data_IF_776533708761
#
_entry.id   IF_776533708761
#
_cell.length_a   1.000
_cell.length_b   1.000
_cell.length_c   1.000
_cell.angle_alpha   90.00
_cell.angle_beta   90.00
_cell.angle_gamma   90.00
#
_symmetry.space_group_name_H-M   'P 1'
#
loop_
_entity.id
_entity.type
_entity.pdbx_description
1 polymer ?
#
# COMPACT_ATOMS: atom_id res chain seq x y z
N UNK A 1 -3.24 -12.38 -13.15
CA UNK A 1 -2.18 -11.46 -12.17
C UNK A 1 -3.82 -10.66 -12.34
N UNK A 2 -3.54 -9.87 -11.58
CA UNK A 2 -4.36 -8.55 -10.52
C UNK A 2 -3.68 -6.97 -10.59
N UNK A 3 -3.79 -6.41 -10.97
CA UNK A 3 -3.20 -4.88 -10.69
C UNK A 3 -4.14 -4.14 -9.89
N UNK A 4 -3.93 -3.78 -8.94
CA UNK A 4 -4.65 -2.96 -8.16
C UNK A 4 -3.75 -1.41 -7.92
N UNK A 5 -4.28 -0.18 -8.70
CA UNK A 5 -3.67 1.20 -8.68
C UNK A 5 -3.77 1.71 -7.33
N UNK A 6 -3.36 3.05 -7.50
CA UNK A 6 -3.37 3.88 -6.41
C UNK A 6 -4.30 4.61 -6.34
N UNK A 7 -4.16 5.67 -4.42
CA UNK A 7 -5.57 6.63 -4.44
C UNK A 7 -5.73 7.82 -6.15
N UNK A 8 -7.04 8.21 -6.37
CA UNK A 8 -7.23 8.73 -7.37
C UNK A 8 -7.29 8.34 -8.89
N UNK A 9 -6.59 6.93 -8.84
CA UNK A 9 -6.53 6.30 -10.19
C UNK A 9 -7.73 6.25 -11.13
N UNK A 10 -7.66 6.30 -12.33
CA UNK A 10 -8.90 5.78 -13.22
C UNK A 10 -8.38 4.61 -14.27
N UNK A 11 -9.80 4.32 -14.68
CA UNK A 11 -9.69 2.97 -15.78
C UNK A 11 -10.15 3.11 -16.59
N UNK A 12 -10.05 2.96 -17.84
CA UNK A 12 -11.36 3.47 -19.21
C UNK A 12 -11.22 2.08 -19.67
N UNK A 13 -11.07 1.07 -19.39
CA UNK A 13 -11.01 -0.28 -20.04
C UNK A 13 -9.69 -0.30 -20.93
N UNK A 14 -8.77 0.28 -20.92
CA UNK A 14 -7.37 -0.43 -21.55
C UNK A 14 -6.81 -1.58 -20.86
N UNK A 15 -5.46 -2.27 -21.56
CA UNK A 15 -4.92 -3.28 -21.80
C UNK A 15 -4.07 -2.76 -20.74
N UNK A 16 -3.36 -4.01 -19.80
CA UNK A 16 -2.15 -3.99 -19.64
C UNK A 16 -0.93 -4.41 -20.77
N UNK A 17 0.12 -3.54 -21.37
CA UNK A 17 1.03 -3.86 -21.86
C UNK A 17 2.59 -4.03 -21.78
N UNK A 18 3.55 -4.74 -22.40
CA UNK A 18 4.97 -4.77 -21.86
C UNK A 18 5.13 -5.86 -21.09
N UNK A 19 4.24 -6.36 -20.50
CA UNK A 19 4.67 -7.89 -20.18
C UNK A 19 4.20 -9.09 -21.39
N UNK A 20 4.96 -10.23 -21.12
CA UNK A 20 4.62 -11.50 -21.58
C UNK A 20 3.34 -11.97 -22.16
N UNK A 21 3.41 -12.14 -23.37
CA UNK A 21 1.94 -12.61 -23.81
C UNK A 21 1.25 -13.82 -23.20
N UNK A 22 1.79 -14.99 -22.48
CA UNK A 22 1.35 -15.60 -21.67
C UNK A 22 1.21 -15.24 -20.21
N UNK A 23 1.60 -14.37 -19.52
CA UNK A 23 1.02 -13.76 -18.49
C UNK A 23 -0.30 -13.14 -18.52
N UNK A 24 -1.45 -13.19 -18.32
CA UNK A 24 -2.83 -12.44 -18.55
C UNK A 24 -3.10 -11.35 -17.26
N UNK A 25 -3.50 -10.05 -17.24
CA UNK A 25 -3.25 -9.50 -16.51
C UNK A 25 -4.64 -8.61 -16.52
N UNK A 26 -5.14 -8.39 -15.46
CA UNK A 26 -6.50 -7.68 -15.32
C UNK A 26 -6.57 -6.34 -14.15
N UNK A 27 -6.93 -5.52 -14.11
CA UNK A 27 -7.02 -4.22 -13.64
C UNK A 27 -8.19 -4.10 -12.28
N UNK A 28 -7.81 -5.01 -11.07
CA UNK A 28 -9.10 -4.19 -10.03
C UNK A 28 -9.79 -2.82 -10.32
N UNK A 29 -10.89 -3.07 -10.11
CA UNK A 29 -11.84 -1.96 -10.48
C UNK A 29 -12.47 -1.22 -9.13
N UNK A 30 -12.22 -0.04 -8.77
CA UNK A 30 -12.75 0.43 -7.61
C UNK A 30 -13.84 0.55 -7.78
N UNK A 31 -15.00 0.35 -8.82
CA UNK A 31 -16.24 0.42 -9.01
C UNK A 31 -16.65 -1.33 -9.13
N UNK A 32 -16.05 -1.79 -8.72
CA UNK A 32 -16.55 -3.71 -9.29
C UNK A 32 -16.51 -4.49 -10.75
N UNK A 33 -16.76 -5.31 -11.00
CA UNK A 33 -16.72 -5.59 -11.82
C UNK A 33 -17.93 -6.44 -12.73
N UNK A 34 -18.09 -6.51 -14.18
CA UNK A 34 -19.57 -6.45 -14.80
C UNK A 34 -19.47 -8.06 -14.83
N UNK A 35 -20.90 -8.62 -14.77
CA UNK A 35 -21.13 -10.36 -14.66
C UNK A 35 -20.33 -11.31 -15.02
N UNK A 36 -19.76 -10.67 -16.44
CA UNK A 36 -18.66 -11.64 -17.18
C UNK A 36 -17.75 -11.57 -16.28
N UNK A 37 -17.24 -11.05 -15.18
CA UNK A 37 -16.13 -10.61 -14.29
C UNK A 37 -15.06 -9.76 -15.12
N UNK A 38 -15.41 -8.74 -16.15
CA UNK A 38 -14.76 -7.66 -16.93
C UNK A 38 -14.40 -6.33 -15.51
N UNK A 39 -13.59 -6.02 -15.49
CA UNK A 39 -13.62 -4.38 -14.38
C UNK A 39 -14.63 -3.84 -15.04
N UNK A 40 -14.99 -2.95 -14.35
CA UNK A 40 -16.02 -1.68 -14.91
C UNK A 40 -14.85 -0.53 -14.88
N UNK A 41 -15.09 0.27 -15.83
CA UNK A 41 -14.55 2.02 -16.20
C UNK A 41 -14.75 2.61 -14.49
N UNK A 42 -13.29 3.20 -14.04
CA UNK A 42 -13.99 3.99 -13.03
C UNK A 42 -12.84 5.14 -13.23
N UNK A 43 -13.44 6.36 -12.50
CA UNK A 43 -12.89 7.60 -12.25
C UNK A 43 -12.26 7.64 -10.80
N UNK A 44 -11.52 8.70 -10.55
CA UNK A 44 -10.77 9.05 -9.29
C UNK A 44 -11.40 8.70 -8.31
N UNK A 45 -12.66 9.38 -8.42
CA UNK A 45 -13.37 9.56 -7.00
C UNK A 45 -14.18 7.63 -6.46
N UNK A 46 -13.70 6.82 -7.13
CA UNK A 46 -14.12 5.43 -6.90
C UNK A 46 -13.02 4.96 -5.79
N UNK A 47 -11.62 5.63 -5.97
CA UNK A 47 -11.15 5.35 -4.90
C UNK A 47 -10.94 6.20 -3.07
N UNK A 48 -12.46 6.62 -2.96
CA UNK A 48 -12.40 7.65 -2.15
C UNK A 48 -13.51 7.22 -0.79
N UNK A 49 -13.83 5.69 -1.51
CA UNK A 49 -14.59 4.67 -0.25
C UNK A 49 -13.44 4.27 0.57
N UNK A 50 -14.29 3.69 1.66
CA UNK A 50 -13.66 3.28 2.77
C UNK A 50 -12.51 1.75 2.69
N UNK A 51 -11.43 1.75 3.00
CA UNK A 51 -10.80 0.58 2.76
C UNK A 51 -11.31 -0.85 3.15
N UNK A 52 -12.28 -0.62 3.89
CA UNK A 52 -12.79 -2.21 4.04
C UNK A 52 -14.35 -2.34 3.20
N UNK A 53 -14.43 -1.34 2.29
CA UNK A 53 -15.56 -1.41 0.80
C UNK A 53 -14.61 -1.88 0.03
N UNK A 54 -13.46 -1.20 -0.07
CA UNK A 54 -12.95 -1.64 -1.10
C UNK A 54 -12.01 -3.17 -1.56
N UNK A 55 -11.15 -3.42 -0.11
CA UNK A 55 -10.85 -4.80 0.52
C UNK A 55 -11.89 -6.20 -0.02
N UNK A 56 -13.20 -5.83 0.63
CA UNK A 56 -14.34 -6.55 0.09
C UNK A 56 -14.88 -6.75 -1.41
N UNK A 57 -14.71 -5.60 -2.05
CA UNK A 57 -14.71 -5.22 -3.54
C UNK A 57 -13.54 -6.47 -4.52
N UNK A 58 -12.40 -6.19 -3.55
CA UNK A 58 -11.42 -6.60 -4.01
C UNK A 58 -11.05 -8.25 -3.93
N UNK A 59 -11.85 -8.88 -3.09
CA UNK A 59 -12.08 -9.99 -2.44
C UNK A 59 -13.18 -10.73 -3.55
N UNK A 60 -13.97 -9.68 -4.02
CA UNK A 60 -14.97 -10.23 -5.10
C UNK A 60 -14.52 -10.70 -6.63
N UNK A 61 -13.57 -9.78 -6.60
CA UNK A 61 -12.81 -9.80 -7.78
C UNK A 61 -11.56 -10.97 -7.91
N UNK A 62 -11.03 -11.06 -6.63
CA UNK A 62 -10.20 -12.35 -6.85
C UNK A 62 -10.57 -13.70 -6.70
N UNK A 63 -11.37 -13.68 -6.33
CA UNK A 63 -12.44 -14.50 -6.06
C UNK A 63 -13.30 -15.25 -7.54
N UNK A 64 -13.40 -14.60 -8.09
CA UNK A 64 -13.98 -14.42 -9.46
C UNK A 64 -12.78 -14.70 -10.44
N UNK A 65 -11.95 -14.56 -10.70
CA UNK A 65 -10.67 -14.12 -11.30
C UNK A 65 -9.95 -15.89 -10.80
N UNK A 66 -9.66 -16.39 -9.75
CA UNK A 66 -9.55 -17.16 -9.13
C UNK A 66 -10.33 -18.56 -9.89
N UNK A 67 -11.76 -18.26 -9.95
CA UNK A 67 -12.68 -19.17 -10.37
C UNK A 67 -12.63 -19.53 -11.77
N UNK A 68 -12.35 -18.27 -12.78
CA UNK A 68 -12.42 -18.47 -14.15
C UNK A 68 -10.99 -18.80 -14.25
N UNK A 69 -9.69 -18.81 -13.92
CA UNK A 69 -8.48 -19.36 -14.10
C UNK A 69 -7.95 -20.46 -13.38
N UNK A 70 -8.53 -21.02 -12.80
CA UNK A 70 -8.29 -22.38 -11.75
C UNK A 70 -7.36 -22.27 -11.08
N UNK A 71 -6.70 -21.06 -10.87
CA UNK A 71 -5.50 -20.65 -10.70
C UNK A 71 -5.02 -19.79 -9.32
N UNK A 72 -3.92 -19.34 -8.54
CA UNK A 72 -3.59 -18.41 -7.51
C UNK A 72 -3.49 -17.52 -8.51
N UNK A 73 -3.36 -16.30 -8.00
CA UNK A 73 -3.67 -14.64 -7.93
C UNK A 73 -2.81 -14.42 -7.83
N UNK A 74 -1.63 -13.84 -8.64
CA UNK A 74 -0.61 -13.26 -8.65
C UNK A 74 -0.98 -11.73 -8.75
N UNK A 75 -0.47 -10.54 -7.59
CA UNK A 75 -0.79 -9.36 -7.20
C UNK A 75 0.33 -8.52 -7.70
N UNK A 76 -0.31 -7.00 -8.49
CA UNK A 76 0.53 -6.28 -8.17
C UNK A 76 -0.02 -4.89 -7.43
N UNK A 77 0.49 -4.59 -6.36
CA UNK A 77 -0.36 -3.13 -5.85
C UNK A 77 0.44 -2.13 -5.77
N UNK A 78 0.12 -0.86 -5.91
CA UNK A 78 0.18 0.11 -5.99
C UNK A 78 0.42 1.54 -5.16
N UNK A 79 0.68 1.90 -4.09
CA UNK A 79 0.63 2.86 -3.48
C UNK A 79 -0.12 2.87 -2.76
N UNK A 80 -1.47 3.24 -2.47
CA UNK A 80 -2.71 3.02 -1.63
C UNK A 80 -3.20 1.70 -1.98
N UNK A 81 -3.22 1.10 -3.23
CA UNK A 81 -3.41 0.12 -3.28
C UNK A 81 -2.89 -1.39 -2.60
N UNK A 82 -1.58 -0.89 -1.92
CA UNK A 82 -1.06 -2.02 -1.37
C UNK A 82 -1.88 -1.68 0.12
N UNK A 83 -2.27 -0.69 0.48
CA UNK A 83 -3.66 -0.83 2.00
C UNK A 83 -4.76 -1.44 1.75
N UNK A 84 -5.47 -1.26 0.25
CA UNK A 84 -6.45 -2.31 0.02
C UNK A 84 -6.49 -3.38 0.18
N UNK A 85 -5.09 -3.70 -0.36
CA UNK A 85 -4.36 -5.32 -0.46
C UNK A 85 -4.14 -6.08 1.03
N UNK A 86 -3.31 -5.21 1.49
CA UNK A 86 -3.56 -5.51 3.18
C UNK A 86 -4.89 -5.54 4.25
N UNK A 87 -5.81 -4.79 3.56
CA UNK A 87 -6.86 -4.86 4.49
C UNK A 87 -7.52 -5.76 3.94
N UNK A 88 -7.51 -6.56 2.78
CA UNK A 88 -8.52 -7.94 2.44
C UNK A 88 -6.94 -8.66 3.12
N UNK A 89 -6.01 -8.82 3.10
CA UNK A 89 -5.44 -9.90 4.20
C UNK A 89 -5.45 -10.10 5.45
N UNK A 90 -5.96 -8.99 6.01
CA UNK A 90 -6.41 -8.88 7.18
C UNK A 90 -7.68 -10.00 7.76
N UNK A 91 -8.48 -9.86 6.91
CA UNK A 91 -9.89 -9.99 6.46
C UNK A 91 -10.43 -11.92 6.00
N UNK A 92 -8.68 -12.36 5.44
CA UNK A 92 -8.94 -13.90 4.61
C UNK A 92 -7.72 -14.63 5.04
N UNK A 93 -8.00 -15.75 5.88
CA UNK A 93 -6.79 -16.34 6.13
C UNK A 93 -6.06 -17.01 5.02
N UNK A 94 -6.74 -17.58 4.39
CA UNK A 94 -6.66 -18.72 2.88
C UNK A 94 -7.15 -18.06 1.96
N UNK A 95 -6.37 -16.55 1.72
CA UNK A 95 -6.91 -16.23 0.28
C UNK A 95 -6.32 -16.92 -1.18
N UNK A 96 -6.73 -16.76 -2.49
CA UNK A 96 -6.15 -17.61 -3.49
C UNK A 96 -5.44 -16.81 -4.26
N UNK A 97 -4.52 -16.46 -3.37
CA UNK A 97 -3.13 -15.55 -3.89
C UNK A 97 -1.92 -16.06 -3.51
N UNK A 98 -0.71 -16.32 -4.22
CA UNK A 98 0.36 -16.89 -3.94
C UNK A 98 1.51 -16.03 -4.07
N UNK A 99 1.30 -14.51 -4.59
CA UNK A 99 2.43 -13.41 -4.68
C UNK A 99 1.78 -12.60 -4.55
N UNK A 100 2.51 -11.27 -4.06
CA UNK A 100 2.76 -10.31 -3.83
C UNK A 100 3.18 -9.05 -4.53
N UNK A 101 3.54 -8.16 -5.01
CA UNK A 101 4.36 -7.02 -5.48
C UNK A 101 3.49 -5.75 -4.58
N UNK A 102 4.67 -5.41 -4.17
CA UNK A 102 3.92 -4.28 -3.04
C UNK A 102 4.56 -2.77 -3.53
N UNK A 103 4.04 -2.14 -4.75
CA UNK A 103 4.65 -1.15 -5.34
C UNK A 103 4.54 0.13 -4.76
N UNK A 104 5.76 1.00 -3.84
CA UNK A 104 5.70 2.31 -3.08
C UNK A 104 4.90 1.76 -2.27
N UNK A 105 4.55 0.78 -0.99
CA UNK A 105 3.42 0.81 0.30
C UNK A 105 3.51 1.50 0.55
N UNK A 106 2.56 2.44 1.54
CA UNK A 106 2.87 3.54 2.78
C UNK A 106 2.94 2.56 3.75
N UNK A 107 4.58 2.59 4.42
CA UNK A 107 5.43 2.09 5.15
C UNK A 107 5.10 2.21 6.63
N UNK A 108 4.37 3.46 6.56
CA UNK A 108 4.34 3.97 7.92
C UNK A 108 3.06 5.13 7.95
N UNK A 109 2.14 4.92 7.64
CA UNK A 109 0.99 5.13 7.15
C UNK A 109 0.77 6.06 9.02
N UNK A 110 0.06 7.18 8.76
CA UNK A 110 -0.35 7.35 10.25
C UNK A 110 0.28 8.26 11.12
N UNK A 111 1.22 8.76 10.67
CA UNK A 111 2.17 10.08 11.48
C UNK A 111 1.25 11.11 11.69
N UNK A 112 0.13 11.15 11.52
CA UNK A 112 -0.42 12.37 11.73
C UNK A 112 -1.63 11.84 11.50
N UNK A 113 -2.76 12.71 12.90
CA UNK A 113 -4.16 12.26 13.50
C UNK A 113 -5.13 13.68 13.16
N UNK A 114 -6.05 13.25 12.56
CA UNK A 114 -6.99 14.51 12.40
C UNK A 114 -7.86 14.15 13.13
N UNK A 115 -8.63 14.92 14.05
CA UNK A 115 -9.60 14.59 14.62
C UNK A 115 -10.91 14.35 13.88
N UNK A 116 -12.13 14.20 14.40
CA UNK A 116 -13.48 14.29 13.83
C UNK A 116 -13.74 15.21 14.19
N UNK A 117 -14.71 16.40 13.36
CA UNK A 117 -14.95 17.90 13.37
C UNK A 117 -15.86 18.24 14.62
N UNK A 118 -16.39 16.79 15.39
CA UNK A 118 -17.54 17.12 16.88
C UNK A 118 -16.82 17.07 17.53
N UNK A 119 -15.62 16.87 17.67
CA UNK A 119 -14.78 17.28 19.12
C UNK A 119 -13.52 18.12 19.33
N UNK A 120 -13.73 18.74 19.99
CA UNK A 120 -13.29 19.87 20.61
C UNK A 120 -11.12 19.77 20.39
N UNK A 121 -10.85 19.74 20.13
CA UNK A 121 -9.64 18.42 20.07
C UNK A 121 -8.27 18.82 19.02
N UNK A 122 -7.01 18.79 19.52
CA UNK A 122 -6.18 19.44 18.72
C UNK A 122 -5.57 18.27 17.38
N UNK A 123 -5.49 19.30 16.22
CA UNK A 123 -4.49 18.18 15.47
C UNK A 123 -2.41 18.13 15.03
N UNK A 124 -1.99 16.95 15.41
CA UNK A 124 -0.31 17.19 15.12
C UNK A 124 -0.21 16.42 13.50
N UNK A 125 -0.09 17.92 13.00
CA UNK A 125 0.72 17.30 11.26
C UNK A 125 1.73 18.16 11.07
N UNK A 126 2.45 17.63 10.93
CA UNK A 126 4.27 18.26 11.12
C UNK A 126 4.59 17.61 9.76
N UNK A 127 5.16 18.48 9.05
CA UNK A 127 6.39 17.45 7.71
C UNK A 127 5.74 17.50 6.39
N UNK A 128 6.66 17.39 5.73
CA UNK A 128 6.59 17.29 4.38
C UNK A 128 5.73 16.21 3.76
N UNK A 129 4.70 15.18 4.37
CA UNK A 129 3.98 14.09 3.98
C UNK A 129 2.68 14.79 4.10
N UNK A 130 1.87 16.06 4.38
CA UNK A 130 0.86 16.27 4.32
C UNK A 130 1.54 17.43 3.12
N UNK A 131 2.09 17.69 2.77
CA UNK A 131 2.58 18.48 1.39
C UNK A 131 2.28 18.00 0.24
N UNK A 132 2.68 16.34 0.37
CA UNK A 132 2.63 15.20 -0.81
C UNK A 132 1.33 14.33 -0.81
N UNK A 133 0.61 14.56 -0.08
CA UNK A 133 -1.03 13.88 -0.20
C UNK A 133 -1.74 15.12 -0.75
N UNK A 134 -1.50 16.17 -0.55
CA UNK A 134 -1.76 17.57 -1.04
C UNK A 134 -1.50 18.10 -2.86
N UNK A 135 -0.81 17.22 -2.40
CA UNK A 135 0.26 17.36 -3.97
C UNK A 135 0.14 16.77 -5.23
N UNK A 136 0.53 15.18 -4.95
CA UNK A 136 -0.44 14.36 -5.56
C UNK A 136 -2.04 14.20 -5.72
N UNK A 137 -2.79 14.74 -4.62
CA UNK A 137 -4.19 15.24 -5.15
C UNK A 137 -4.38 15.92 -6.06
N UNK A 138 -3.76 16.85 -5.71
CA UNK A 138 -3.60 17.92 -6.93
C UNK A 138 -3.10 17.44 -8.26
N UNK A 139 -1.94 17.05 -8.28
CA UNK A 139 -1.55 17.26 -9.96
C UNK A 139 -2.42 15.70 -10.82
N UNK A 140 -2.74 14.66 -9.67
CA UNK A 140 -3.82 13.65 -10.35
C UNK A 140 -5.03 14.11 -10.71
N UNK A 141 -5.91 14.93 -9.59
CA UNK A 141 -7.26 14.22 -9.82
C UNK A 141 -7.74 15.77 -10.09
N UNK A 142 -7.25 16.86 -9.91
CA UNK A 142 -7.89 18.36 -9.56
C UNK A 142 -9.11 18.25 -8.25
N UNK A 143 -8.67 16.78 -7.27
CA UNK A 143 -9.64 16.96 -6.43
C UNK A 143 -8.93 17.47 -4.66
N UNK A 144 -9.61 17.82 -3.70
CA UNK A 144 -8.75 17.97 -2.59
C UNK A 144 -9.01 17.10 -1.64
N UNK A 145 -8.03 16.20 -1.93
CA UNK A 145 -8.17 15.05 -0.67
C UNK A 145 -8.82 15.34 0.68
N UNK A 146 -9.57 15.03 1.50
CA UNK A 146 -10.27 15.39 2.53
C UNK A 146 -9.93 14.71 3.91
N UNK A 147 -9.31 15.02 4.90
CA UNK A 147 -8.99 14.53 6.18
C UNK A 147 -10.29 13.94 6.69
N UNK A 148 -11.24 14.05 6.13
CA UNK A 148 -12.65 13.67 6.29
C UNK A 148 -13.32 12.55 5.59
N UNK A 149 -12.60 12.41 4.37
CA UNK A 149 -13.35 11.37 3.58
C UNK A 149 -12.95 9.87 4.16
N UNK A 150 -13.91 8.99 3.20
CA UNK A 150 -14.71 7.70 4.10
C UNK A 150 -12.68 7.05 3.70
N UNK A 151 -12.05 7.07 2.67
CA UNK A 151 -10.32 6.61 2.43
C UNK A 151 -10.03 6.50 3.71
N UNK A 152 -9.47 7.93 3.89
CA UNK A 152 -8.07 8.55 4.81
C UNK A 152 -9.13 8.05 6.64
N UNK A 153 -10.37 8.29 6.60
CA UNK A 153 -10.77 7.96 8.08
C UNK A 153 -10.86 6.69 8.02
N UNK A 154 -10.97 5.80 6.96
CA UNK A 154 -11.17 4.34 7.45
C UNK A 154 -9.33 3.93 7.74
N UNK A 155 -8.07 4.51 7.03
CA UNK A 155 -7.12 4.07 7.29
C UNK A 155 -6.76 4.64 8.63
N UNK A 156 -6.90 5.86 9.16
CA UNK A 156 -6.55 6.24 10.51
C UNK A 156 -7.39 5.75 11.75
N UNK A 157 -8.76 5.01 11.22
CA UNK A 157 -9.38 3.92 12.52
C UNK A 157 -8.09 2.45 12.49
N UNK A 158 -7.79 2.03 11.30
CA UNK A 158 -7.10 1.60 11.16
C UNK A 158 -5.61 1.50 11.87
N UNK A 159 -5.02 2.68 12.38
CA UNK A 159 -3.90 3.04 12.20
C UNK A 159 -2.73 2.19 12.45
N UNK A 160 -2.96 1.39 13.75
CA UNK A 160 -2.12 0.71 14.48
C UNK A 160 -1.74 -0.51 13.48
N UNK A 161 -2.64 -1.11 13.00
CA UNK A 161 -3.17 -2.39 11.98
C UNK A 161 -1.68 -1.74 10.75
N UNK A 162 -2.13 -0.94 9.84
CA UNK A 162 -0.87 -0.39 8.68
C UNK A 162 0.17 -0.11 9.63
N UNK A 163 0.29 0.31 10.30
CA UNK A 163 1.52 0.88 10.71
C UNK A 163 2.54 -0.24 10.87
N UNK A 164 2.24 -1.16 12.08
CA UNK A 164 2.94 -2.29 12.20
C UNK A 164 3.07 -3.66 11.28
N UNK A 165 1.86 -3.68 10.29
CA UNK A 165 1.82 -5.27 9.60
C UNK A 165 1.88 -4.68 8.20
N UNK A 166 2.29 -3.29 7.27
CA UNK A 166 2.17 -3.30 6.41
C UNK A 166 3.13 -4.60 5.99
N UNK A 167 5.04 -4.53 6.34
CA UNK A 167 5.66 -5.11 5.65
C UNK A 167 5.77 -6.54 6.58
N UNK A 168 4.66 -7.01 6.79
CA UNK A 168 4.55 -8.56 7.43
C UNK A 168 4.64 -9.63 6.39
N UNK A 169 5.26 -10.76 6.54
CA UNK A 169 5.02 -12.28 5.95
C UNK A 169 3.67 -12.36 6.35
N UNK A 170 2.98 -13.04 5.14
CA UNK A 170 1.28 -13.78 5.07
C UNK A 170 1.99 -15.34 5.18
N UNK A 171 1.56 -16.48 5.50
CA UNK A 171 1.44 -17.48 5.46
C UNK A 171 1.16 -18.08 3.88
N UNK A 172 2.05 -18.50 3.44
CA UNK A 172 1.42 -19.29 1.97
C UNK A 172 1.69 -18.15 0.64
N UNK A 173 2.13 -16.49 1.08
CA UNK A 173 2.20 -15.91 0.40
C UNK A 173 3.60 -15.22 0.54
N UNK A 174 4.21 -15.52 -1.09
CA UNK A 174 5.32 -14.52 -1.46
C UNK A 174 4.83 -12.78 -1.59
N UNK A 175 5.47 -12.02 -0.45
CA UNK A 175 5.28 -10.78 -0.64
C UNK A 175 7.00 -9.87 -0.92
N UNK A 176 6.87 -9.15 -1.43
CA UNK A 176 8.16 -8.34 -1.87
C UNK A 176 7.34 -6.99 -1.95
N UNK A 177 8.14 -6.26 -1.11
CA UNK A 177 7.72 -4.56 -1.31
C UNK A 177 8.89 -3.96 -2.10
N UNK A 178 8.63 -3.16 -3.12
CA UNK A 178 9.56 -2.28 -3.83
C UNK A 178 9.41 -0.64 -3.27
N UNK A 179 10.27 -0.13 -2.77
CA UNK A 179 10.85 1.16 -1.93
C UNK A 179 11.44 2.12 -2.89
N UNK A 180 10.40 3.25 -3.53
CA UNK A 180 11.14 3.96 -4.11
C UNK A 180 11.98 5.12 -3.24
N UNK A 181 14.00 4.92 -3.82
CA UNK A 181 14.44 5.74 -2.56
C UNK A 181 14.19 6.88 -1.79
N UNK A 182 13.15 7.74 -2.52
CA UNK A 182 12.94 9.25 -2.25
C UNK A 182 11.79 9.20 -1.47
N UNK A 183 11.07 8.13 -1.35
CA UNK A 183 9.65 7.88 -0.60
C UNK A 183 10.21 7.06 0.80
N UNK A 184 11.60 6.48 0.88
CA UNK A 184 11.94 5.52 2.02
C UNK A 184 13.37 6.81 2.18
N UNK A 185 13.73 7.65 1.96
CA UNK A 185 13.96 9.04 2.95
C UNK A 185 13.00 9.67 3.27
N UNK A 186 11.49 9.82 3.27
CA UNK A 186 10.29 10.48 3.49
C UNK A 186 10.52 9.43 5.19
N UNK A 187 9.73 8.19 4.79
CA UNK A 187 9.11 7.24 5.30
C UNK A 187 10.36 5.69 5.55
N UNK A 188 11.50 5.88 5.95
CA UNK A 188 12.19 4.74 6.10
C UNK A 188 11.70 3.53 7.13
N UNK A 189 11.17 2.22 6.19
CA UNK A 189 11.10 1.31 6.91
C UNK A 189 11.98 1.28 8.40
N UNK A 190 11.98 1.35 9.64
CA UNK A 190 13.00 0.49 10.27
C UNK A 190 13.00 -1.07 10.28
N UNK A 191 14.53 -0.81 10.31
CA UNK A 191 15.09 -2.45 10.00
C UNK A 191 13.95 -3.74 10.58
N UNK A 192 13.19 -3.36 11.71
CA UNK A 192 12.43 -4.30 12.63
C UNK A 192 11.08 -4.19 12.35
N UNK A 193 11.05 -3.49 11.27
CA UNK A 193 8.75 -3.24 10.55
C UNK A 193 8.68 -4.11 9.53
N UNK A 194 10.25 -4.90 8.64
CA UNK A 194 10.16 -5.68 7.36
C UNK A 194 10.32 -7.04 7.90
N UNK A 195 9.55 -7.96 8.21
CA UNK A 195 10.03 -9.43 7.17
C UNK A 195 9.65 -9.82 5.79
N UNK A 196 9.46 -9.26 5.25
CA UNK A 196 9.53 -8.92 3.41
C UNK A 196 10.85 -8.96 2.63
N UNK A 197 11.06 -9.41 2.02
CA UNK A 197 12.12 -8.83 1.16
C UNK A 197 11.82 -7.40 0.55
N UNK A 198 12.62 -6.59 0.41
CA UNK A 198 12.06 -5.44 -0.29
C UNK A 198 13.62 -4.56 -0.92
N UNK A 199 13.07 -4.18 -2.18
CA UNK A 199 14.03 -3.72 -3.67
C UNK A 199 13.57 -2.21 -3.40
N UNK A 200 14.97 -1.93 -3.27
CA UNK A 200 14.90 -0.27 -3.51
C UNK A 200 15.08 0.08 -4.87
N UNK A 201 14.29 1.45 -5.45
CA UNK A 201 13.91 1.67 -6.83
C UNK A 201 14.81 2.92 -6.50
N UNK A 202 15.04 3.46 -7.69
CA UNK A 202 15.91 5.34 -7.53
C UNK A 202 14.60 5.90 -8.39
N UNK A 203 13.92 5.96 -7.83
CA UNK A 203 12.45 6.98 -8.02
C UNK A 203 11.60 7.34 -7.10
N UNK A 204 10.93 7.95 -7.59
CA UNK A 204 9.83 9.33 -7.03
C UNK A 204 8.58 7.95 -6.28
N UNK A 205 7.85 8.86 -5.30
CA UNK A 205 6.09 7.65 -5.27
C UNK A 205 5.43 8.46 -6.38
N UNK A 206 4.92 7.36 -6.87
CA UNK A 206 3.88 7.33 -7.63
C UNK A 206 4.53 6.79 -9.12
N UNK A 207 5.88 7.42 -9.86
CA UNK A 207 6.35 7.38 -10.55
C UNK A 207 7.01 5.80 -10.97
N UNK A 208 7.00 4.58 -10.47
CA UNK A 208 7.02 3.05 -10.31
C UNK A 208 6.64 2.66 -11.55
N UNK A 209 5.65 3.00 -12.91
CA UNK A 209 5.26 2.52 -13.74
C UNK A 209 5.97 2.11 -14.81
N UNK A 210 6.87 3.49 -14.64
CA UNK A 210 7.21 3.70 -16.59
C UNK A 210 8.97 3.27 -16.46
N UNK A 211 9.28 2.33 -15.26
CA UNK A 211 11.19 1.88 -15.47
C UNK A 211 10.84 0.21 -16.45
N UNK A 212 11.63 0.31 -17.38
CA UNK A 212 11.88 -1.18 -17.94
C UNK A 212 12.23 -2.14 -16.71
N UNK A 213 13.29 -1.44 -16.07
CA UNK A 213 14.53 -2.83 -15.25
C UNK A 213 13.57 -2.94 -14.42
N UNK A 214 12.84 -2.37 -13.84
CA UNK A 214 11.55 -2.58 -12.93
C UNK A 214 10.63 -3.52 -13.00
N UNK A 215 10.01 -3.82 -14.36
CA UNK A 215 9.32 -4.40 -14.83
C UNK A 215 9.67 -5.97 -14.86
N UNK A 216 11.27 -6.15 -15.40
CA UNK A 216 11.89 -7.63 -15.34
C UNK A 216 11.86 -8.06 -13.59
N UNK A 217 11.98 -7.04 -12.76
CA UNK A 217 11.82 -7.99 -11.27
C UNK A 217 10.47 -7.64 -10.67
N UNK A 218 9.67 -7.77 -11.27
CA UNK A 218 8.35 -7.73 -10.67
C UNK A 218 8.19 -8.63 -11.52
N UNK A 219 8.29 -9.09 -12.57
CA UNK A 219 8.00 -10.39 -13.08
C UNK A 219 8.70 -11.71 -12.75
N UNK A 220 10.16 -11.14 -12.22
CA UNK A 220 10.73 -12.59 -11.55
C UNK A 220 10.22 -13.05 -10.11
N UNK A 221 9.55 -11.57 -9.52
CA UNK A 221 8.91 -11.56 -8.30
C UNK A 221 7.75 -12.65 -8.53
N UNK A 222 6.90 -12.28 -9.46
CA UNK A 222 5.58 -12.91 -10.29
C UNK A 222 5.73 -14.74 -10.09
N UNK A 223 6.73 -14.50 -11.09
CA UNK A 223 7.10 -16.45 -11.14
C UNK A 223 8.36 -17.22 -10.29
N UNK A 224 8.05 -16.47 -9.10
CA UNK A 224 9.18 -17.66 -8.09
C UNK A 224 10.51 -17.40 -8.72
N UNK A 225 10.81 -16.40 -9.27
CA UNK A 225 12.45 -16.03 -9.61
C UNK A 225 13.31 -15.28 -8.89
N UNK A 226 15.12 -15.44 -8.58
CA UNK A 226 15.58 -14.66 -7.89
C UNK A 226 15.24 -13.11 -7.79
N UNK A 227 15.48 -12.61 -6.43
CA UNK A 227 15.30 -11.05 -6.24
C UNK A 227 16.84 -11.02 -6.44
N UNK A 228 16.91 -9.47 -6.80
CA UNK A 228 18.20 -8.74 -7.13
C UNK A 228 19.03 -8.51 -6.21
N UNK A 229 20.23 -8.79 -5.45
CA UNK A 229 20.99 -8.64 -4.03
C UNK A 229 21.17 -7.22 -4.55
N UNK A 230 20.56 -6.55 -3.32
CA UNK A 230 20.95 -5.37 -2.93
C UNK A 230 21.73 -5.04 -2.31
N UNK A 231 22.83 -3.57 -2.65
CA UNK A 231 23.37 -3.26 -1.64
C UNK A 231 22.85 -1.84 -0.89
N UNK A 232 22.20 -2.10 0.25
CA UNK A 232 21.32 -0.91 1.12
C UNK A 232 22.30 -0.26 1.73
N UNK A 233 23.59 0.02 1.33
CA UNK A 233 24.49 1.03 2.12
C UNK A 233 24.21 2.58 1.65
N UNK A 234 23.81 2.70 0.69
CA UNK A 234 23.47 3.99 -0.11
C UNK A 234 21.80 4.36 0.31
N UNK A 235 20.98 3.41 0.68
CA UNK A 235 19.50 3.20 1.54
C UNK A 235 19.74 3.70 2.67
N UNK A 236 20.17 3.36 3.27
CA UNK A 236 20.39 3.95 5.19
C UNK A 236 20.91 4.97 5.28
N UNK A 237 22.09 5.46 4.63
CA UNK A 237 22.32 6.97 4.36
C UNK A 237 21.64 8.09 4.05
N UNK A 238 21.24 8.06 2.87
CA UNK A 238 19.98 8.69 2.30
C UNK A 238 18.81 8.91 3.68
N UNK A 239 18.71 7.51 4.21
CA UNK A 239 17.73 7.95 5.60
C UNK A 239 18.20 8.27 6.52
N UNK A 240 18.87 8.30 7.13
CA UNK A 240 20.04 9.18 8.17
C UNK A 240 19.85 10.37 7.67
N UNK A 241 20.23 10.74 6.15
CA UNK A 241 20.32 12.46 5.74
C UNK A 241 19.04 13.09 5.73
N UNK A 242 18.00 12.05 5.85
CA UNK A 242 16.46 12.72 5.55
C UNK A 242 15.55 12.76 6.78
N UNK A 243 16.32 12.04 7.52
CA UNK A 243 15.50 11.84 9.04
C UNK A 243 14.95 12.92 9.88
N UNK A 244 16.34 14.23 9.35
CA UNK A 244 16.03 15.42 10.13
C UNK A 244 14.67 16.32 9.54
N UNK A 245 14.43 15.90 8.02
CA UNK A 245 13.17 16.52 7.88
C UNK A 245 12.11 15.67 7.29
N UNK A 246 11.46 14.65 8.44
CA UNK A 246 10.82 13.54 8.60
C UNK A 246 9.91 14.15 9.75
N UNK A 247 8.45 13.94 9.49
CA UNK A 247 7.27 13.87 10.52
C UNK A 247 7.79 13.25 11.74
N UNK A 248 7.79 13.42 12.91
CA UNK A 248 8.49 12.35 14.20
C UNK A 248 6.89 11.28 13.89
N UNK A 249 7.02 9.69 14.00
CA UNK A 249 5.99 9.36 14.66
C UNK A 249 5.48 9.96 15.66
N UNK A 250 3.89 9.72 15.41
CA UNK A 250 3.11 9.81 15.93
C UNK A 250 2.63 8.37 17.34
N UNK A 251 3.16 8.76 18.83
CA UNK A 251 3.06 7.36 19.18
C UNK A 251 1.43 6.97 19.66
N UNK A 252 1.04 5.82 19.50
CA UNK A 252 -0.49 5.54 19.69
C UNK A 252 -0.74 5.77 20.52
N UNK A 253 -0.26 5.95 21.56
CA UNK A 253 -0.91 6.29 23.21
C UNK A 253 -1.52 7.52 22.71
N UNK A 254 -1.28 8.87 22.19
CA UNK A 254 -1.65 10.09 22.10
C UNK A 254 -2.97 10.00 21.27
N UNK A 255 -3.33 8.76 20.45
CA UNK A 255 -4.75 8.69 20.16
C UNK A 255 -5.32 8.22 20.55
N UNK A 256 -6.84 8.55 21.02
CA UNK A 256 -7.74 8.40 21.87
C UNK A 256 -8.24 6.65 21.45
N UNK A 257 -8.19 6.50 20.44
CA UNK A 257 -9.32 5.59 19.76
C UNK A 257 -8.54 4.01 19.61
N UNK A 258 -7.08 4.41 19.77
CA UNK A 258 -5.71 3.08 19.39
C UNK A 258 -5.21 3.00 20.97
N UNK A 259 -5.45 3.81 21.96
CA UNK A 259 -5.19 3.68 23.04
C UNK A 259 -5.61 2.38 23.70
N UNK A 260 -7.02 1.77 23.34
CA UNK A 260 -7.75 0.62 23.65
C UNK A 260 -7.37 -0.04 23.26
N UNK A 261 -6.58 -0.08 22.13
CA UNK A 261 -6.63 -1.47 21.24
C UNK A 261 -5.36 -2.51 21.72
N UNK A 262 -4.58 -1.75 22.82
CA UNK A 262 -2.94 -2.15 23.31
C UNK A 262 -1.78 -2.98 22.35
N UNK A 263 -2.28 -1.98 21.13
CA UNK A 263 -1.15 -2.49 19.79
C UNK A 263 0.20 -1.79 20.80
N UNK A 264 1.16 -2.79 19.99
CA UNK A 264 2.55 -2.68 20.34
C UNK A 264 2.80 -1.30 19.20
N UNK A 265 3.89 -0.31 19.82
CA UNK A 265 4.23 0.99 19.22
C UNK A 265 5.35 0.38 18.35
N UNK A 266 5.48 -0.58 17.54
CA UNK A 266 6.75 -1.05 17.19
C UNK A 266 7.36 -0.19 16.30
N UNK A 267 7.36 0.79 15.99
CA UNK A 267 8.25 2.12 15.36
C UNK A 267 8.63 2.99 16.58
N UNK A 268 8.60 2.77 17.53
CA UNK A 268 8.71 3.43 18.72
C UNK A 268 9.60 2.58 19.46
N UNK A 269 9.18 1.26 19.74
CA UNK A 269 9.56 0.71 21.06
C UNK A 269 10.42 -0.44 20.53
N UNK A 270 11.19 -0.20 19.60
CA UNK A 270 11.75 -0.80 18.70
C UNK A 270 11.52 -2.55 18.82
N UNK A 271 10.44 -3.37 19.17
CA UNK A 271 9.62 -4.70 19.11
C UNK A 271 9.64 -4.78 17.80
N UNK A 272 9.48 -6.42 17.34
CA UNK A 272 9.20 -6.59 16.54
C UNK A 272 7.76 -6.71 15.62
N UNK A 273 7.53 -5.79 14.86
CA UNK A 273 6.14 -5.43 14.37
C UNK A 273 5.36 -6.49 13.92
N UNK A 274 5.98 -8.27 12.94
CA UNK A 274 5.86 -9.09 13.00
C UNK A 274 5.69 -10.52 13.63
N UNK A 275 6.22 -10.24 14.71
CA UNK A 275 5.61 -11.02 15.87
C UNK A 275 4.15 -11.41 16.25
N UNK A 276 3.82 -12.68 16.03
CA UNK A 276 2.34 -12.96 17.05
C UNK A 276 2.45 -11.87 18.05
N UNK A 277 1.13 -11.47 18.18
CA UNK A 277 0.73 -10.66 19.70
C UNK A 277 0.95 -11.75 20.73
#
# INVERSE_FOLDING_TARGET
MLVVDGYGSHYTGQRIHGYPSWMHFTYYSYRGQYPDGAPLPYGPNATHQSVDILARRLADQINDLHKRTGAPIGVIAHSEGTVVFRAYLREHRDPPVDTVVLLSPLVRPVRIYYPPRSTDSWGVGLGWEVRLLAMLSRWQTGSTVSADEPFVRSILAAGPYFRNRMLCPVQGIRIVAFLPTASAAAVPPAGHLSNVPVVEIRTVHGALTDHGALRDTILATLTGGPLPTQDLTSYELVQGAAAGWQAPSLPLAYVPTWRSNQSPDAPLTNTRACDPP
#
